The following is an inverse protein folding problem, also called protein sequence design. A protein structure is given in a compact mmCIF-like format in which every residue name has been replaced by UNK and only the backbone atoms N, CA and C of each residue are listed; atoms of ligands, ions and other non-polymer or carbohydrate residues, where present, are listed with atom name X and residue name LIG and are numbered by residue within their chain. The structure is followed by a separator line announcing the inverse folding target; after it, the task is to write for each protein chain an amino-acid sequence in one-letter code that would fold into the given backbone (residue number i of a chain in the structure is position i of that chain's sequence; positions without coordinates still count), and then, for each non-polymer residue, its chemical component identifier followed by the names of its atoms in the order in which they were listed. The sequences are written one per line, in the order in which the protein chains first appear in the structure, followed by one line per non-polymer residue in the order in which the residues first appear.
data_IF_720492022398
#
_entry.id   IF_720492022398
#
_cell.length_a   1.000
_cell.length_b   1.000
_cell.length_c   1.000
_cell.angle_alpha   90.00
_cell.angle_beta   90.00
_cell.angle_gamma   90.00
#
_symmetry.space_group_name_H-M   'P 1'
#
loop_
_entity.id
_entity.type
_entity.pdbx_description
1 polymer ?
#
# COMPACT_ATOMS: atom_id res chain seq x y z
N UNK A 1 -7.97 17.44 -10.19
CA UNK A 1 -7.32 18.76 -10.31
C UNK A 1 -5.88 18.99 -10.24
N UNK A 2 -5.16 18.92 -9.29
CA UNK A 2 -3.49 19.03 -9.48
C UNK A 2 -3.07 17.73 -9.70
N UNK A 3 -3.69 16.08 -9.64
CA UNK A 3 -2.73 15.27 -10.35
C UNK A 3 -2.80 15.29 -11.94
N UNK A 4 -3.75 15.98 -12.36
CA UNK A 4 -4.14 16.55 -13.94
C UNK A 4 -3.22 17.15 -14.62
N UNK A 5 -3.31 18.35 -13.79
CA UNK A 5 -2.74 19.82 -14.77
C UNK A 5 -2.67 20.61 -13.54
N UNK A 6 -1.05 20.63 -13.38
CA UNK A 6 -0.92 21.78 -12.14
C UNK A 6 -0.65 22.72 -12.50
N UNK A 7 -0.02 23.33 -13.84
CA UNK A 7 -0.19 24.51 -14.06
C UNK A 7 -1.33 24.77 -14.62
N UNK A 8 -2.84 24.02 -14.99
CA UNK A 8 -4.13 24.86 -14.68
C UNK A 8 -4.54 24.99 -13.22
N UNK A 9 -4.27 24.30 -12.20
CA UNK A 9 -4.52 24.43 -10.98
C UNK A 9 -4.06 25.46 -10.61
N UNK A 10 -2.65 26.18 -10.78
CA UNK A 10 -1.85 27.48 -10.12
C UNK A 10 -2.32 28.72 -10.86
N UNK A 11 -3.43 28.36 -12.25
CA UNK A 11 -3.93 29.55 -13.10
C UNK A 11 -5.34 29.89 -12.38
N UNK A 12 -5.51 29.06 -11.45
CA UNK A 12 -6.57 29.29 -10.31
C UNK A 12 -6.86 29.81 -9.30
N UNK A 13 -5.52 30.00 -8.64
CA UNK A 13 -5.15 30.84 -7.72
C UNK A 13 -5.07 29.64 -6.23
N UNK A 14 -4.86 27.84 -7.22
CA UNK A 14 -4.05 27.19 -5.62
C UNK A 14 -2.83 26.98 -5.50
N UNK A 15 -2.76 27.89 -4.25
CA UNK A 15 -1.02 27.41 -3.92
C UNK A 15 -0.11 25.96 -4.26
N UNK A 16 0.00 25.28 -5.25
CA UNK A 16 0.36 24.37 -5.49
C UNK A 16 1.61 23.81 -4.22
N UNK A 17 2.41 24.56 -4.15
CA UNK A 17 3.62 24.19 -3.22
C UNK A 17 3.29 24.29 -1.84
N UNK A 18 2.18 24.97 -1.24
CA UNK A 18 1.45 24.35 0.21
C UNK A 18 1.19 23.49 -0.12
N UNK A 19 0.17 23.11 -1.25
CA UNK A 19 -0.59 21.90 -0.96
C UNK A 19 0.44 20.49 -1.11
N UNK A 20 1.33 20.72 -2.05
CA UNK A 20 2.77 19.80 -1.99
C UNK A 20 3.25 19.91 -0.44
N UNK A 21 3.76 20.69 0.10
CA UNK A 21 3.98 20.73 1.10
C UNK A 21 3.88 19.98 2.44
N UNK A 22 2.39 20.06 2.52
CA UNK A 22 1.69 19.95 3.74
C UNK A 22 1.09 18.15 3.11
N UNK A 23 0.99 17.62 1.76
CA UNK A 23 0.84 16.50 1.78
C UNK A 23 2.64 15.68 1.89
N UNK A 24 3.63 15.93 1.74
CA UNK A 24 4.91 15.90 2.03
C UNK A 24 4.76 15.59 3.91
N UNK A 25 4.92 16.45 4.67
CA UNK A 25 4.67 16.99 5.93
C UNK A 25 3.69 15.82 6.58
N UNK A 26 2.91 15.87 6.01
CA UNK A 26 1.48 14.35 6.35
C UNK A 26 2.51 12.99 6.47
N UNK A 27 3.22 12.62 4.97
CA UNK A 27 3.58 11.85 5.12
C UNK A 27 4.34 11.44 5.52
N UNK A 28 5.44 12.36 5.70
CA UNK A 28 6.66 12.03 6.85
C UNK A 28 5.97 12.31 7.95
N UNK A 29 5.41 12.65 8.93
CA UNK A 29 5.11 12.72 10.27
C UNK A 29 4.55 10.79 10.42
N UNK A 30 3.76 10.69 9.44
CA UNK A 30 2.89 9.36 9.75
C UNK A 30 4.51 8.24 9.48
N UNK A 31 5.18 8.38 8.02
CA UNK A 31 6.22 7.32 8.28
C UNK A 31 7.49 7.10 9.64
N UNK A 32 7.63 9.08 10.30
CA UNK A 32 8.62 8.74 11.11
C UNK A 32 7.89 8.56 12.53
N UNK A 33 6.36 8.60 12.54
CA UNK A 33 5.46 7.29 13.56
C UNK A 33 5.68 5.96 13.37
N UNK A 34 5.51 5.62 12.50
CA UNK A 34 5.71 4.19 12.37
C UNK A 34 7.12 3.69 12.45
N UNK A 35 8.07 4.51 11.79
CA UNK A 35 9.63 3.75 12.37
C UNK A 35 9.74 4.20 13.96
N UNK A 36 9.37 5.12 14.63
CA UNK A 36 9.82 5.06 16.16
C UNK A 36 8.73 4.25 16.68
N UNK A 37 7.51 3.70 16.39
CA UNK A 37 6.53 2.61 16.65
C UNK A 37 7.73 1.09 16.64
N UNK A 38 8.15 0.98 15.83
CA UNK A 38 8.91 -0.15 15.06
C UNK A 38 9.92 0.03 15.87
N UNK A 39 10.97 1.07 15.70
CA UNK A 39 11.81 0.86 16.82
C UNK A 39 11.43 0.93 18.50
N UNK A 40 10.40 0.99 19.20
CA UNK A 40 9.91 0.97 20.11
C UNK A 40 9.96 -0.47 20.53
N UNK A 41 9.17 -1.47 19.62
CA UNK A 41 8.80 -2.88 19.33
C UNK A 41 10.29 -3.70 19.51
N UNK A 42 11.26 -3.18 18.90
CA UNK A 42 12.27 -4.02 19.05
C UNK A 42 13.54 -4.15 19.85
N UNK A 43 13.27 -2.81 20.30
CA UNK A 43 14.22 -1.85 21.75
C UNK A 43 15.13 -1.82 20.87
N UNK A 44 16.05 -1.87 19.73
CA UNK A 44 16.93 -1.72 19.42
C UNK A 44 16.78 -1.38 17.38
N UNK A 45 17.87 -0.18 17.49
CA UNK A 45 17.95 0.30 16.20
C UNK A 45 19.01 -0.59 15.28
N UNK A 46 19.03 -1.86 14.91
CA UNK A 46 20.02 -2.40 14.17
C UNK A 46 19.84 -1.42 12.80
N UNK A 47 21.52 -1.92 12.27
CA UNK A 47 21.88 -1.16 11.23
C UNK A 47 20.80 -1.58 9.27
N UNK A 48 20.46 -3.20 9.43
CA UNK A 48 20.00 -4.08 8.93
C UNK A 48 18.60 -3.30 8.63
N UNK A 49 18.31 -2.28 9.62
CA UNK A 49 16.83 -1.65 9.24
C UNK A 49 16.89 -0.92 7.80
N UNK A 50 18.07 -0.61 8.20
CA UNK A 50 18.80 1.16 7.34
C UNK A 50 19.20 0.26 5.72
N UNK A 51 19.10 -1.18 5.54
CA UNK A 51 19.80 -1.47 4.58
C UNK A 51 18.49 -1.49 3.20
N UNK A 52 18.96 -2.02 2.29
CA UNK A 52 18.13 -1.92 0.90
C UNK A 52 16.79 -2.54 1.00
N UNK A 53 16.70 -3.94 1.90
CA UNK A 53 16.13 -4.87 1.82
C UNK A 53 14.33 -4.60 2.51
N UNK A 54 14.50 -3.70 3.73
CA UNK A 54 13.82 -2.46 4.06
C UNK A 54 13.22 -2.05 3.38
N UNK A 55 13.22 -1.06 2.28
CA UNK A 55 12.69 -0.71 1.43
C UNK A 55 12.30 -1.22 0.25
N UNK A 56 12.81 -2.84 -0.01
CA UNK A 56 12.09 -3.91 -0.89
C UNK A 56 10.80 -4.14 -0.44
N UNK A 57 11.18 -4.60 0.89
CA UNK A 57 9.57 -5.13 1.92
C UNK A 57 8.41 -4.19 1.56
N UNK A 58 8.74 -2.82 1.67
CA UNK A 58 7.84 -1.30 1.79
C UNK A 58 7.40 -1.61 0.52
N UNK A 59 7.86 -1.64 -0.73
CA UNK A 59 7.13 -1.88 -2.34
C UNK A 59 6.63 -3.10 -2.13
N UNK A 60 7.01 -4.06 -1.60
CA UNK A 60 6.47 -5.06 -2.42
C UNK A 60 5.04 -5.16 -1.60
N UNK A 61 4.73 -5.05 -0.07
CA UNK A 61 3.20 -4.77 0.78
C UNK A 61 2.84 -3.45 -0.53
N UNK A 62 3.40 -2.93 -1.27
CA UNK A 62 1.96 -1.38 -1.87
C UNK A 62 2.32 -1.92 -3.08
N UNK A 63 2.92 -2.77 -3.32
CA UNK A 63 2.42 -3.34 -5.03
C UNK A 63 1.33 -4.34 -5.07
N UNK A 64 1.37 -5.59 -3.49
CA UNK A 64 0.78 -6.21 -3.36
C UNK A 64 -0.89 -5.36 -3.35
N UNK A 65 -0.69 -4.48 -2.71
CA UNK A 65 -2.06 -3.76 -2.37
C UNK A 65 -2.95 -3.21 -3.89
N UNK A 66 -2.07 -2.62 -4.43
CA UNK A 66 -2.54 -1.76 -6.00
C UNK A 66 -2.02 -0.33 -5.50
N UNK A 67 -1.92 0.27 -6.76
CA UNK A 67 -1.36 1.19 -6.91
C UNK A 67 -2.76 2.19 -6.83
N UNK A 68 -3.99 2.08 -6.95
CA UNK A 68 -5.12 2.97 -6.97
C UNK A 68 -5.59 3.87 -5.69
N UNK A 69 -5.46 3.67 -4.70
CA UNK A 69 -5.78 4.04 -3.46
C UNK A 69 -4.96 4.21 -1.98
N UNK A 70 -4.96 5.10 -1.07
CA UNK A 70 -3.98 4.69 0.09
C UNK A 70 -4.19 3.50 0.88
N UNK A 71 -5.53 3.67 0.76
CA UNK A 71 -6.37 1.58 1.43
C UNK A 71 -5.57 0.89 0.96
N UNK A 72 -5.37 0.99 -0.60
CA UNK A 72 -5.00 -0.46 -1.28
C UNK A 72 -3.05 -0.41 -0.31
N UNK A 73 -2.33 -0.17 -0.16
CA UNK A 73 -1.19 -0.13 0.70
C UNK A 73 -1.64 -0.66 1.94
N UNK A 74 -2.30 -0.28 2.61
CA UNK A 74 -2.57 -0.77 3.73
C UNK A 74 -3.40 -1.92 4.07
N UNK A 75 -4.47 -2.33 2.87
CA UNK A 75 -4.55 -3.86 2.72
C UNK A 75 -3.62 -4.89 2.14
N UNK A 76 -2.83 -3.97 1.84
CA UNK A 76 -1.52 -5.14 1.06
C UNK A 76 -0.48 -5.20 2.38
N UNK A 77 -0.18 -3.99 3.16
CA UNK A 77 0.66 -4.27 4.41
C UNK A 77 -0.07 -5.54 5.23
N UNK A 78 -1.43 -5.37 5.24
CA UNK A 78 -2.01 -6.22 6.28
C UNK A 78 -1.97 -7.91 5.70
N UNK A 79 -2.19 -7.99 4.51
CA UNK A 79 -2.09 -9.27 3.39
C UNK A 79 -0.66 -9.37 3.67
N UNK A 80 0.53 -8.92 3.46
CA UNK A 80 1.51 -9.32 3.36
C UNK A 80 2.24 -9.46 5.08
N UNK A 81 1.61 -9.11 6.10
CA UNK A 81 2.06 -9.68 7.20
C UNK A 81 1.74 -10.96 7.76
N UNK A 82 0.38 -10.92 7.31
CA UNK A 82 -0.67 -12.55 7.49
C UNK A 82 0.16 -13.73 7.01
N UNK A 83 0.10 -13.41 5.34
CA UNK A 83 0.67 -14.51 4.73
C UNK A 83 2.49 -14.64 5.17
N UNK A 84 2.92 -13.58 5.57
CA UNK A 84 4.64 -13.67 5.93
C UNK A 84 4.58 -14.53 7.44
N UNK A 85 3.95 -14.15 8.55
CA UNK A 85 3.59 -14.88 9.35
C UNK A 85 3.27 -16.75 9.06
N UNK A 86 2.44 -16.66 8.79
CA UNK A 86 2.10 -18.44 8.10
C UNK A 86 2.72 -18.98 7.33
N UNK A 87 3.89 -18.19 5.88
CA UNK A 87 4.28 -18.72 5.30
C UNK A 87 6.08 -19.10 6.22
N UNK A 88 6.19 -18.18 7.26
CA UNK A 88 7.79 -18.26 8.08
C UNK A 88 7.16 -19.31 8.95
N UNK A 89 6.18 -19.86 9.23
CA UNK A 89 6.12 -21.31 9.97
C UNK A 89 6.05 -22.11 9.66
N UNK A 90 5.74 -22.50 8.38
CA UNK A 90 6.23 -23.00 7.70
C UNK A 90 7.50 -23.87 6.96
N UNK A 91 8.08 -22.97 6.22
CA UNK A 91 9.65 -22.83 5.60
C UNK A 91 10.29 -21.68 6.01
N UNK A 92 11.51 -22.26 6.26
CA UNK A 92 12.68 -21.32 6.42
C UNK A 92 13.14 -20.30 5.23
N UNK A 93 12.67 -20.55 4.38
CA UNK A 93 12.74 -19.85 2.84
C UNK A 93 11.79 -19.26 2.01
N UNK A 94 10.72 -18.64 2.93
CA UNK A 94 9.65 -18.01 2.69
C UNK A 94 9.84 -16.73 1.52
N UNK A 95 11.09 -16.40 1.55
CA UNK A 95 11.28 -15.01 0.60
C UNK A 95 11.01 -15.74 -0.83
N UNK A 96 11.23 -16.63 -1.41
CA UNK A 96 10.73 -17.05 -2.70
C UNK A 96 9.50 -16.99 -3.14
N UNK A 97 9.08 -18.01 -2.10
CA UNK A 97 7.39 -18.13 -2.07
C UNK A 97 6.88 -16.83 -1.68
N UNK A 98 7.54 -15.87 -1.36
CA UNK A 98 6.82 -14.37 -1.56
C UNK A 98 6.85 -13.60 -2.33
N UNK A 99 8.22 -14.11 -3.50
CA UNK A 99 8.20 -13.69 -4.39
C UNK A 99 7.29 -14.21 -5.82
N UNK A 100 7.06 -15.48 -5.59
CA UNK A 100 6.11 -16.51 -6.76
C UNK A 100 4.62 -15.55 -6.28
N UNK A 101 4.40 -15.61 -4.97
CA UNK A 101 2.65 -15.10 -4.65
C UNK A 101 2.98 -13.44 -5.35
N UNK A 102 4.03 -12.64 -5.32
CA UNK A 102 3.91 -11.59 -5.74
C UNK A 102 3.89 -11.45 -7.46
N UNK A 103 4.65 -12.63 -7.94
CA UNK A 103 4.68 -12.62 -9.87
C UNK A 103 2.67 -13.18 -9.49
N UNK A 104 2.05 -14.23 -8.76
CA UNK A 104 1.19 -14.44 -9.14
C UNK A 104 -0.27 -13.25 -8.99
N UNK A 105 0.08 -12.52 -7.91
CA UNK A 105 -0.48 -11.42 -7.98
C UNK A 105 -0.56 -10.48 -9.03
N UNK A 106 0.79 -10.05 -9.15
CA UNK A 106 1.25 -9.19 -10.49
C UNK A 106 0.19 -9.74 -11.73
N UNK A 107 0.66 -11.04 -11.79
CA UNK A 107 0.18 -11.51 -13.04
C UNK A 107 -1.68 -11.36 -13.38
N UNK A 108 -1.91 -12.21 -12.10
CA UNK A 108 -3.56 -11.86 -12.42
C UNK A 108 -4.51 -10.82 -12.06
N UNK A 109 -3.46 -9.64 -11.33
CA UNK A 109 -4.24 -9.13 -10.51
C UNK A 109 -3.55 -7.23 -10.74
N UNK A 110 -4.08 -7.31 -12.15
CA UNK A 110 -3.53 -6.05 -12.70
C UNK A 110 -3.69 -4.61 -11.64
N UNK A 111 -4.30 -4.64 -11.31
CA UNK A 111 -4.99 -3.47 -10.31
C UNK A 111 -4.79 -3.95 -8.47
N UNK A 112 -4.16 -4.58 -8.27
CA UNK A 112 -3.70 -5.43 -7.07
C UNK A 112 -5.36 -5.79 -6.43
N UNK A 113 -4.80 -6.41 -4.62
CA UNK A 113 -6.33 -6.44 -3.85
C UNK A 113 -7.40 -5.67 -3.97
N UNK A 114 -7.05 -4.43 -4.11
CA UNK A 114 -8.69 -3.42 -3.99
C UNK A 114 -9.20 -3.47 -5.21
N UNK A 115 -8.29 -4.07 -6.70
CA UNK A 115 -8.73 -3.96 -7.67
C UNK A 115 -9.78 -5.37 -7.64
N UNK A 116 -9.81 -6.70 -7.15
CA UNK A 116 -10.91 -7.49 -6.50
C UNK A 116 -11.65 -7.04 -5.57
N UNK A 117 -11.46 -5.99 -4.73
CA UNK A 117 -12.57 -5.90 -4.10
C UNK A 117 -13.47 -4.75 -4.34
N UNK A 118 -12.85 -3.87 -5.48
CA UNK A 118 -13.89 -2.91 -6.08
C UNK A 118 -15.07 -4.18 -7.35
N UNK A 119 -14.27 -4.78 -7.61
CA UNK A 119 -15.32 -5.72 -8.55
C UNK A 119 -16.14 -6.71 -7.84
N UNK A 120 -15.53 -7.09 -6.49
CA UNK A 120 -16.87 -7.71 -5.99
C UNK A 120 -17.76 -6.91 -5.41
N UNK A 121 -17.68 -5.37 -5.18
CA UNK A 121 -17.85 -4.31 -3.95
C UNK A 121 -19.35 -4.16 -5.28
N UNK A 122 -18.77 -3.58 -6.36
CA UNK A 122 -19.73 -3.30 -7.52
C UNK A 122 -20.61 -4.18 -8.44
N UNK A 123 -20.53 -5.43 -8.33
CA UNK A 123 -21.21 -7.07 -8.23
C UNK A 123 -22.34 -6.85 -7.04
N UNK A 124 -21.93 -6.51 -5.85
CA UNK A 124 -23.00 -6.57 -4.37
C UNK A 124 -24.03 -5.52 -4.97
N UNK A 125 -23.53 -4.49 -5.03
CA UNK A 125 -23.96 -3.45 -5.21
C UNK A 125 -25.04 -3.55 -6.41
N UNK A 126 -24.95 -3.78 -6.87
CA UNK A 126 -25.36 -4.18 -8.29
C UNK A 126 -26.79 -4.95 -7.96
N UNK A 127 -26.39 -5.99 -7.23
CA UNK A 127 -27.25 -6.93 -6.68
C UNK A 127 -28.69 -6.24 -5.92
N UNK A 128 -28.42 -5.18 -4.94
CA UNK A 128 -29.44 -5.03 -4.32
C UNK A 128 -30.27 -3.31 -4.91
N UNK A 129 -29.74 -2.93 -6.07
CA UNK A 129 -30.60 -1.85 -6.70
C UNK A 129 -32.13 -2.95 -7.48
N UNK A 130 -31.65 -4.18 -7.93
CA UNK A 130 -32.18 -5.23 -8.89
C UNK A 130 -34.09 -5.77 -7.98
N UNK A 131 -33.58 -5.85 -6.91
CA UNK A 131 -34.70 -6.07 -5.72
C UNK A 131 -35.94 -5.09 -5.48
N UNK A 132 -35.80 -4.18 -5.96
CA UNK A 132 -36.82 -2.73 -5.82
C UNK A 132 -37.14 -2.35 -7.15
N UNK A 133 -37.71 -3.14 -7.98
CA UNK A 133 -38.36 -3.40 -9.11
C UNK A 133 -39.31 -4.89 -9.15
#
# INVERSE_FOLDING_TARGET
AVRDNEERAGAIGYNLKLLKLQAFVISGAVTGLAGALHAMMTGIAPLSNAEYHTSEMILVMTVIGGTGNLFASVLGSAFYVLMADWLSSLWPRWLLLLGLVLMAVSLWMQRGLWGLGDSVWRRLRSKLETKHE
#
